data_IF_576957975581
#
_entry.id   IF_576957975581
#
_cell.length_a   1.000
_cell.length_b   1.000
_cell.length_c   1.000
_cell.angle_alpha   90.00
_cell.angle_beta   90.00
_cell.angle_gamma   90.00
#
_symmetry.space_group_name_H-M   'P 1'
#
loop_
_entity.id
_entity.type
_entity.pdbx_description
1 polymer ?
#
# COMPACT_ATOMS: atom_id res chain seq x y z
N UNK A 1 12.09 -3.79 12.34
CA UNK A 1 12.47 -3.50 13.66
C UNK A 1 14.02 -3.14 13.67
N UNK A 2 14.96 -3.25 12.82
CA UNK A 2 16.22 -3.44 13.00
C UNK A 2 16.35 -2.18 11.86
N UNK A 3 15.93 -2.13 10.54
CA UNK A 3 15.76 -0.68 10.08
C UNK A 3 15.44 0.44 10.60
N UNK A 4 14.26 0.66 11.90
CA UNK A 4 13.71 1.25 12.30
C UNK A 4 14.59 1.96 12.91
N UNK A 5 15.26 0.87 14.30
CA UNK A 5 16.63 1.44 14.98
C UNK A 5 17.49 2.28 14.25
N UNK A 6 18.03 1.53 13.16
CA UNK A 6 19.46 2.15 12.29
C UNK A 6 19.09 3.80 11.80
N UNK A 7 17.51 3.79 11.06
CA UNK A 7 17.18 5.05 11.50
C UNK A 7 17.16 6.10 12.24
N UNK A 8 16.82 5.50 13.09
CA UNK A 8 16.64 6.76 14.52
C UNK A 8 17.96 7.03 14.74
N UNK A 9 19.09 5.93 15.07
CA UNK A 9 20.18 6.42 15.12
C UNK A 9 21.43 6.52 14.84
N UNK A 10 20.79 6.76 13.35
CA UNK A 10 21.49 7.56 12.05
C UNK A 10 20.90 9.34 12.20
N UNK A 11 19.77 9.46 13.35
CA UNK A 11 19.14 10.80 12.98
C UNK A 11 19.03 11.25 11.86
N UNK A 12 18.23 10.38 11.14
CA UNK A 12 17.15 10.93 10.03
C UNK A 12 15.43 10.32 9.94
N UNK A 13 14.78 11.39 9.08
CA UNK A 13 13.46 10.65 9.63
C UNK A 13 12.64 9.89 8.86
N UNK A 14 12.28 8.90 9.79
CA UNK A 14 11.27 7.46 9.74
C UNK A 14 10.40 8.35 8.40
N UNK A 15 10.55 7.86 7.00
CA UNK A 15 8.88 8.02 6.70
C UNK A 15 8.48 6.22 5.78
N UNK A 16 7.24 6.60 6.23
CA UNK A 16 6.52 5.49 5.97
C UNK A 16 5.59 5.73 4.79
N UNK A 17 5.37 4.94 3.82
CA UNK A 17 4.54 5.00 2.63
C UNK A 17 3.55 4.15 3.74
N UNK A 18 2.33 4.87 4.26
CA UNK A 18 1.09 4.07 4.60
C UNK A 18 -0.13 4.07 3.41
N UNK A 19 -0.01 4.08 2.25
CA UNK A 19 -0.99 3.30 1.31
C UNK A 19 -1.98 2.16 1.54
N UNK A 20 -1.31 1.28 1.87
CA UNK A 20 -1.87 0.12 1.66
C UNK A 20 -2.77 -0.36 3.09
N UNK A 21 -1.98 0.22 4.39
CA UNK A 21 -3.06 -0.23 5.79
C UNK A 21 -4.04 0.96 6.19
N UNK A 22 -3.77 2.26 5.08
CA UNK A 22 -4.78 3.17 5.22
C UNK A 22 -4.66 3.88 6.72
N UNK A 23 -5.01 5.24 7.21
CA UNK A 23 -5.17 5.20 8.76
C UNK A 23 -6.38 4.80 9.46
N UNK A 24 -7.01 3.98 8.98
CA UNK A 24 -7.94 2.96 9.51
C UNK A 24 -7.27 2.05 10.16
N UNK A 25 -6.20 1.36 9.76
CA UNK A 25 -5.45 -0.04 9.81
C UNK A 25 -4.38 0.33 10.91
N UNK A 26 -3.67 1.06 10.32
CA UNK A 26 -2.81 1.79 10.91
C UNK A 26 -2.43 2.91 10.99
N UNK A 27 -1.63 3.61 11.76
CA UNK A 27 -1.51 5.07 12.12
C UNK A 27 -0.04 5.24 12.50
N UNK A 28 1.02 5.39 11.59
CA UNK A 28 2.50 5.06 11.69
C UNK A 28 3.10 5.84 12.53
N UNK A 29 2.68 7.79 12.81
CA UNK A 29 2.81 8.45 13.55
C UNK A 29 2.74 7.91 14.81
N UNK A 30 1.47 6.93 15.54
CA UNK A 30 1.73 6.35 17.03
C UNK A 30 2.79 5.40 17.04
N UNK A 31 3.82 5.02 16.14
CA UNK A 31 4.73 3.68 16.33
C UNK A 31 6.01 5.02 16.13
N UNK A 32 5.77 6.01 15.90
CA UNK A 32 6.78 6.92 15.55
C UNK A 32 7.65 7.06 14.38
N UNK A 33 7.06 6.92 13.22
CA UNK A 33 7.27 7.59 12.20
C UNK A 33 7.06 9.43 12.19
N UNK A 34 8.05 9.69 11.17
CA UNK A 34 8.30 11.45 11.03
C UNK A 34 6.92 11.81 10.38
N UNK A 35 7.16 11.12 9.19
CA UNK A 35 6.08 11.81 8.11
C UNK A 35 5.66 10.09 7.63
N UNK A 36 4.59 10.68 7.04
CA UNK A 36 3.24 9.92 6.57
C UNK A 36 2.91 10.31 4.89
N UNK A 37 3.52 9.28 4.22
CA UNK A 37 2.90 9.55 2.91
C UNK A 37 1.34 8.27 2.52
N UNK A 38 1.24 8.90 1.96
CA UNK A 38 -0.16 7.87 1.19
C UNK A 38 -0.49 7.97 0.14
N UNK A 39 -0.70 7.19 -1.72
CA UNK A 39 -1.06 7.91 -2.69
C UNK A 39 -2.72 7.30 -2.27
N UNK A 40 -3.55 8.61 -2.21
CA UNK A 40 -4.80 9.20 -2.35
C UNK A 40 -5.52 8.19 -3.19
N UNK A 41 -4.49 8.08 -4.50
CA UNK A 41 -5.41 7.40 -5.93
C UNK A 41 -5.81 6.16 -5.51
N UNK A 42 -5.49 5.48 -4.03
CA UNK A 42 -5.79 3.94 -3.68
C UNK A 42 -6.78 3.95 -2.54
N UNK A 43 -6.61 3.11 -1.80
CA UNK A 43 -7.83 2.93 -0.55
C UNK A 43 -8.75 4.80 -0.25
N UNK A 44 -8.05 5.82 -0.17
CA UNK A 44 -8.80 7.08 -0.02
C UNK A 44 -9.59 7.36 -1.10
N UNK A 45 -9.43 7.28 -2.61
CA UNK A 45 -10.33 7.74 -3.34
C UNK A 45 -11.08 6.65 -3.76
N UNK A 46 -10.52 5.06 -3.46
CA UNK A 46 -11.33 3.74 -3.43
C UNK A 46 -11.79 3.50 -5.08
N UNK A 47 -11.67 3.83 -6.11
CA UNK A 47 -12.46 3.81 -7.42
C UNK A 47 -11.40 3.96 -8.54
N UNK A 48 -10.30 3.92 -8.26
CA UNK A 48 -9.13 4.00 -9.35
C UNK A 48 -9.84 5.36 -10.00
N UNK A 49 -10.35 6.58 -10.04
CA UNK A 49 -10.63 7.27 -11.10
C UNK A 49 -10.06 8.73 -10.75
N UNK A 50 -9.14 9.12 -9.87
CA UNK A 50 -8.34 10.03 -10.01
C UNK A 50 -6.92 9.70 -9.11
N UNK A 51 -5.84 10.56 -9.95
CA UNK A 51 -4.64 10.54 -9.02
C UNK A 51 -4.40 11.49 -8.34
N UNK A 52 -3.57 11.35 -6.69
CA UNK A 52 -3.42 12.29 -6.35
C UNK A 52 -2.59 11.38 -4.51
N UNK A 53 -2.09 12.45 -4.20
CA UNK A 53 -1.08 12.00 -2.91
C UNK A 53 -1.44 12.58 -1.43
N UNK A 54 -0.98 12.44 -0.20
CA UNK A 54 -1.25 13.02 0.95
C UNK A 54 0.24 12.68 1.75
N UNK A 55 0.77 13.94 1.70
CA UNK A 55 2.14 13.58 3.08
C UNK A 55 1.56 14.63 4.41
N UNK A 56 1.80 13.79 5.43
CA UNK A 56 1.85 14.24 6.84
C UNK A 56 2.52 13.93 7.64
N UNK A 57 3.12 15.16 7.99
CA UNK A 57 4.30 15.60 8.82
C UNK A 57 3.82 15.62 10.38
N UNK A 58 4.10 14.62 11.16
CA UNK A 58 4.10 14.37 12.59
C UNK A 58 4.66 15.82 13.45
N UNK A 59 5.30 16.93 12.68
CA UNK A 59 6.05 17.97 13.38
C UNK A 59 7.02 17.86 14.53
N UNK A 60 7.39 16.23 14.89
CA UNK A 60 8.55 16.22 15.70
C UNK A 60 9.93 15.62 15.91
N UNK A 61 10.27 15.86 14.51
CA UNK A 61 11.27 15.53 14.09
C UNK A 61 12.21 16.74 14.31
N UNK A 62 13.24 16.57 14.66
CA UNK A 62 14.21 17.91 15.21
C UNK A 62 15.19 17.71 13.73
N UNK A 63 15.18 19.09 12.53
CA UNK A 63 15.65 19.34 11.83
C UNK A 63 17.12 19.84 11.74
N UNK A 64 17.31 20.61 12.83
CA UNK A 64 18.65 21.23 13.11
C UNK A 64 19.44 20.51 13.98
N UNK A 65 19.12 19.06 14.76
CA UNK A 65 20.10 17.85 15.20
C UNK A 65 21.44 17.77 14.27
N UNK A 66 21.24 17.79 13.41
CA UNK A 66 22.27 17.86 12.16
C UNK A 66 22.85 18.44 10.84
N UNK A 67 23.69 18.67 10.69
CA UNK A 67 23.88 19.46 9.25
C UNK A 67 23.62 18.52 8.21
N UNK A 68 22.67 17.22 8.28
CA UNK A 68 22.11 16.62 6.84
C UNK A 68 20.83 17.66 5.85
N UNK A 69 20.36 18.61 6.57
CA UNK A 69 19.10 19.20 6.26
C UNK A 69 19.28 20.61 5.99
N UNK A 70 20.18 21.42 5.11
CA UNK A 70 20.93 22.56 4.98
C UNK A 70 19.66 23.38 4.70
N UNK A 71 18.88 22.61 3.49
CA UNK A 71 17.77 23.44 2.36
C UNK A 71 16.81 24.02 3.46
N UNK A 72 16.15 23.00 4.56
CA UNK A 72 15.37 23.66 5.58
C UNK A 72 15.69 24.49 6.61
N UNK A 73 17.25 24.45 7.25
CA UNK A 73 18.02 24.50 8.40
C UNK A 73 18.18 26.02 8.04
N UNK A 74 18.46 26.74 6.93
CA UNK A 74 19.03 28.02 6.20
C UNK A 74 18.46 28.92 5.72
N UNK A 75 19.01 30.22 5.75
CA UNK A 75 17.97 31.17 5.52
C UNK A 75 18.04 31.22 4.20
N UNK A 76 16.61 30.75 3.78
CA UNK A 76 16.23 30.52 2.48
C UNK A 76 16.01 32.00 1.72
N UNK A 77 17.16 32.54 0.71
CA UNK A 77 17.04 33.80 -0.34
C UNK A 77 15.80 34.08 -0.60
N UNK A 78 14.84 33.00 -1.71
CA UNK A 78 13.77 33.34 -1.86
C UNK A 78 12.34 33.43 -1.14
N UNK A 79 13.08 33.44 0.21
CA UNK A 79 11.67 33.77 0.98
C UNK A 79 12.09 34.77 2.38
N UNK A 80 12.98 35.57 1.71
CA UNK A 80 13.60 36.62 2.65
C UNK A 80 14.26 36.31 3.80
N UNK A 81 14.80 35.41 3.84
CA UNK A 81 16.02 34.78 5.06
C UNK A 81 15.16 33.74 5.87
N UNK A 82 13.72 33.51 5.36
CA UNK A 82 12.90 32.62 6.62
C UNK A 82 13.90 30.97 6.69
N UNK A 83 14.20 30.65 7.70
CA UNK A 83 14.64 28.99 7.97
C UNK A 83 13.24 28.44 8.23
N UNK A 84 12.65 27.72 7.26
CA UNK A 84 11.80 26.70 7.44
C UNK A 84 11.44 25.59 8.73
N UNK A 85 13.45 25.34 8.88
CA UNK A 85 12.82 24.19 10.45
C UNK A 85 12.93 25.20 12.08
N UNK A 86 12.87 26.70 12.05
CA UNK A 86 12.79 27.54 12.92
C UNK A 86 12.30 28.02 12.81
N UNK A 87 12.05 28.82 11.74
CA UNK A 87 10.20 29.79 11.60
C UNK A 87 8.97 29.24 11.27
N UNK A 88 8.99 27.75 10.67
CA UNK A 88 7.75 27.01 10.38
C UNK A 88 7.50 25.95 10.95
N UNK A 89 8.67 25.70 12.20
CA UNK A 89 8.05 24.59 13.00
C UNK A 89 6.13 24.66 13.90
N UNK A 90 5.53 23.52 14.01
CA UNK A 90 6.00 22.24 13.76
C UNK A 90 6.27 21.77 12.66
N UNK A 91 5.39 22.52 11.45
CA UNK A 91 5.52 22.19 10.12
C UNK A 91 6.36 22.56 9.37
N UNK A 92 7.99 22.31 9.61
CA UNK A 92 8.54 22.87 8.78
C UNK A 92 8.47 21.82 7.39
N UNK A 93 8.59 20.70 7.42
CA UNK A 93 8.97 20.26 6.53
C UNK A 93 7.42 19.94 5.30
N UNK A 94 6.46 19.87 5.72
CA UNK A 94 5.36 20.15 5.13
C UNK A 94 5.09 21.91 4.42
N UNK A 95 5.66 22.96 5.27
CA UNK A 95 5.62 23.99 4.80
C UNK A 95 6.62 24.41 3.26
N UNK A 96 7.52 23.91 3.55
CA UNK A 96 8.37 23.36 2.69
C UNK A 96 8.47 23.15 1.82
N UNK A 97 7.67 21.50 1.68
CA UNK A 97 7.04 21.41 0.59
C UNK A 97 6.05 22.17 -0.55
N UNK A 98 5.18 22.79 0.45
CA UNK A 98 4.10 23.96 0.11
C UNK A 98 4.85 25.38 -0.71
N UNK A 99 5.85 25.98 -0.17
CA UNK A 99 6.34 26.67 -0.20
C UNK A 99 6.80 26.92 -1.39
N UNK A 100 8.30 25.22 -1.56
CA UNK A 100 9.13 25.39 -2.71
C UNK A 100 9.13 24.47 -3.78
N UNK A 101 8.62 23.31 -3.23
CA UNK A 101 8.20 22.41 -4.18
C UNK A 101 7.04 22.39 -5.34
N UNK A 102 5.72 22.33 -4.26
CA UNK A 102 4.56 23.12 -4.97
C UNK A 102 4.82 24.00 -6.05
N UNK A 103 4.91 25.36 -5.69
CA UNK A 103 5.46 26.22 -5.93
C UNK A 103 6.44 26.44 -7.68
N UNK A 104 7.22 25.83 -7.65
CA UNK A 104 8.42 25.81 -8.06
C UNK A 104 7.95 24.47 -9.56
N UNK A 105 7.45 23.09 -9.04
CA UNK A 105 6.52 22.79 -9.97
C UNK A 105 5.61 22.94 -10.32
N UNK A 106 4.70 23.01 -9.92
CA UNK A 106 3.25 23.94 -10.49
C UNK A 106 2.60 22.37 -9.87
N UNK A 107 2.83 21.80 -9.59
CA UNK A 107 2.27 20.25 -9.57
C UNK A 107 1.23 20.41 -8.05
N UNK A 108 0.09 21.00 -8.30
CA UNK A 108 -1.08 21.24 -7.76
C UNK A 108 -2.22 20.23 -8.23
N UNK A 109 -3.43 19.75 -6.96
CA UNK A 109 -4.02 18.72 -7.42
C UNK A 109 -4.87 19.94 -7.86
N UNK A 110 -5.90 19.51 -8.68
CA UNK A 110 -7.31 19.89 -8.93
C UNK A 110 -8.61 19.95 -7.82
N UNK A 111 -9.29 20.84 -7.93
CA UNK A 111 -10.39 20.68 -7.13
C UNK A 111 -11.53 19.54 -7.18
N UNK A 112 -11.76 19.60 -8.49
CA UNK A 112 -12.53 17.98 -8.57
C UNK A 112 -11.67 16.92 -7.92
N UNK A 113 -10.43 16.78 -8.30
CA UNK A 113 -9.60 15.62 -7.52
C UNK A 113 -9.50 15.66 -6.19
N UNK A 114 -9.58 16.58 -5.29
CA UNK A 114 -10.12 16.86 -4.07
C UNK A 114 -10.78 16.81 -3.64
N UNK A 115 -12.02 17.47 -4.22
CA UNK A 115 -13.43 16.66 -3.67
C UNK A 115 -13.74 15.53 -3.90
N UNK A 116 -13.27 14.47 -4.59
CA UNK A 116 -13.42 13.21 -4.89
C UNK A 116 -12.67 12.24 -3.96
N UNK A 117 -11.11 13.02 -3.54
CA UNK A 117 -10.91 12.09 -1.87
C UNK A 117 -11.67 12.59 -0.46
N UNK A 118 -12.04 13.62 -0.51
CA UNK A 118 -12.37 14.35 0.43
C UNK A 118 -14.08 13.49 0.38
N UNK A 119 -15.02 12.53 -0.53
CA UNK A 119 -15.50 11.65 -0.48
C UNK A 119 -15.50 10.68 -0.48
N UNK A 120 -14.25 10.04 -0.85
CA UNK A 120 -13.42 9.03 -0.97
C UNK A 120 -13.75 8.84 0.89
N UNK A 121 -13.19 9.66 1.81
CA UNK A 121 -12.29 10.02 2.76
C UNK A 121 -13.81 9.39 3.87
N UNK A 122 -14.93 10.09 3.50
CA UNK A 122 -16.43 10.03 4.28
C UNK A 122 -16.95 8.54 4.24
N UNK A 123 -16.23 7.56 3.33
CA UNK A 123 -16.15 6.31 3.65
C UNK A 123 -15.47 5.82 3.96
N UNK A 124 -14.03 5.69 4.07
CA UNK A 124 -12.92 5.05 4.09
C UNK A 124 -13.36 4.06 5.04
N UNK A 125 -13.42 4.42 6.44
CA UNK A 125 -12.86 2.85 7.63
C UNK A 125 -14.30 1.98 6.84
N UNK A 126 -15.92 2.61 6.64
CA UNK A 126 -16.40 1.11 5.94
C UNK A 126 -15.97 0.32 4.81
N UNK A 127 -15.57 1.20 4.00
CA UNK A 127 -14.75 0.36 2.87
C UNK A 127 -14.06 -0.66 3.22
N UNK A 128 -12.86 -0.43 3.83
CA UNK A 128 -11.67 -0.61 4.23
C UNK A 128 -11.78 -2.12 5.29
N UNK A 129 -12.82 -1.61 6.29
CA UNK A 129 -13.54 -2.75 7.07
C UNK A 129 -14.15 -4.02 6.34
N UNK A 130 -14.64 -3.98 4.89
CA UNK A 130 -15.51 -4.61 4.20
C UNK A 130 -14.26 -5.15 3.71
N UNK A 131 -13.49 -4.55 2.92
CA UNK A 131 -12.24 -5.45 1.99
C UNK A 131 -11.27 -6.14 3.38
N UNK A 132 -11.04 -5.78 4.30
CA UNK A 132 -10.51 -6.68 5.17
C UNK A 132 -11.28 -8.30 5.48
N UNK A 133 -12.43 -8.04 5.93
CA UNK A 133 -13.58 -9.37 6.29
C UNK A 133 -13.88 -9.52 4.48
N UNK A 134 -13.86 -9.16 3.31
CA UNK A 134 -13.36 -10.12 2.55
C UNK A 134 -11.96 -10.69 2.45
N UNK A 135 -10.92 -9.83 2.17
CA UNK A 135 -9.95 -11.13 2.29
C UNK A 135 -9.29 -11.84 3.21
N UNK A 136 -9.80 -11.81 4.51
CA UNK A 136 -9.58 -13.22 5.25
C UNK A 136 -10.47 -14.15 4.68
N UNK A 137 -11.39 -14.06 4.29
CA UNK A 137 -12.65 -15.31 3.82
C UNK A 137 -11.74 -15.43 2.63
N UNK A 138 -11.95 -15.37 1.99
CA UNK A 138 -10.49 -15.78 0.46
C UNK A 138 -9.59 -16.29 0.88
N UNK A 139 -8.41 -15.52 1.99
CA UNK A 139 -7.21 -16.36 2.59
C UNK A 139 -7.55 -17.54 2.60
N UNK A 140 -8.61 -17.79 3.69
CA UNK A 140 -8.69 -18.88 4.27
C UNK A 140 -9.25 -19.83 3.03
N UNK A 141 -10.25 -19.70 2.27
CA UNK A 141 -10.59 -20.12 0.96
C UNK A 141 -9.75 -20.69 0.20
N UNK A 142 -8.21 -20.22 0.10
CA UNK A 142 -7.26 -20.25 -1.11
C UNK A 142 -6.30 -21.07 -0.05
N UNK A 143 -6.60 -21.17 1.29
CA UNK A 143 -5.59 -21.86 1.72
C UNK A 143 -5.87 -23.53 1.88
N UNK A 144 -6.96 -23.80 2.25
CA UNK A 144 -7.81 -25.18 1.76
C UNK A 144 -8.09 -25.59 0.36
N UNK A 145 -7.62 -24.53 -0.94
CA UNK A 145 -7.83 -24.82 -1.56
C UNK A 145 -6.42 -25.55 -2.30
N UNK A 146 -6.90 -27.13 -3.08
CA UNK A 146 -5.68 -28.15 -3.23
C UNK A 146 -4.97 -27.73 -4.11
N UNK A 147 -5.73 -26.78 -5.32
CA UNK A 147 -4.44 -26.39 -5.86
C UNK A 147 -3.73 -24.81 -5.98
N UNK A 148 -3.55 -25.02 -4.33
CA UNK A 148 -2.50 -23.42 -4.24
C UNK A 148 -1.62 -24.14 -3.13
N UNK A 149 -0.24 -23.76 -3.77
CA UNK A 149 0.74 -23.80 -2.79
C UNK A 149 0.80 -23.29 -1.65
N UNK A 150 0.94 -21.99 -1.52
CA UNK A 150 1.14 -20.96 -0.53
C UNK A 150 0.19 -19.81 -0.66
N UNK A 151 0.00 -19.36 0.48
CA UNK A 151 -1.08 -18.17 0.53
C UNK A 151 0.04 -17.29 1.40
N UNK A 152 0.69 -15.97 0.74
CA UNK A 152 1.28 -14.81 1.67
C UNK A 152 0.23 -13.54 2.09
N UNK A 153 -0.26 -13.79 2.77
CA UNK A 153 -1.26 -13.17 4.05
C UNK A 153 -0.69 -13.19 5.23
N UNK A 154 -0.16 -11.95 6.43
CA UNK A 154 0.40 -12.25 7.52
C UNK A 154 -1.09 -12.70 8.84
N UNK A 155 -1.86 -12.81 8.22
CA UNK A 155 -2.75 -13.35 9.25
C UNK A 155 -3.03 -14.94 9.50
N UNK A 156 -2.11 -15.73 8.59
CA UNK A 156 -2.34 -16.85 8.39
C UNK A 156 -0.29 -17.82 8.84
N UNK A 157 0.35 -16.46 9.13
CA UNK A 157 1.68 -16.64 8.98
C UNK A 157 2.15 -17.74 10.22
N UNK A 158 2.78 -18.62 10.12
CA UNK A 158 3.24 -19.93 10.57
C UNK A 158 4.46 -19.05 11.87
N UNK A 159 4.96 -18.30 11.44
CA UNK A 159 5.87 -17.73 12.17
C UNK A 159 5.61 -16.59 13.59
N UNK A 160 5.84 -17.18 14.81
CA UNK A 160 5.33 -16.36 15.99
C UNK A 160 5.48 -15.28 16.14
N UNK A 161 6.60 -14.75 15.66
CA UNK A 161 7.15 -12.98 15.36
C UNK A 161 6.37 -12.71 14.74
N UNK A 162 5.65 -12.89 13.69
CA UNK A 162 4.96 -12.14 12.53
C UNK A 162 3.80 -11.97 13.25
N UNK A 163 3.46 -13.25 13.70
CA UNK A 163 1.85 -13.23 14.52
C UNK A 163 1.69 -12.00 15.70
N UNK A 164 2.88 -12.31 16.71
CA UNK A 164 2.82 -11.24 17.62
C UNK A 164 2.98 -9.83 16.66
N UNK A 165 3.48 -9.57 15.84
CA UNK A 165 3.56 -8.07 15.57
C UNK A 165 2.69 -7.72 14.17
N UNK A 166 1.67 -8.71 13.82
CA UNK A 166 0.10 -8.86 13.26
C UNK A 166 -0.58 -8.24 14.15
N UNK A 167 -0.62 -9.05 15.28
CA UNK A 167 -1.82 -8.54 16.43
C UNK A 167 -1.25 -7.43 16.72
N UNK A 168 -0.18 -6.66 16.93
CA UNK A 168 0.52 -5.57 17.85
C UNK A 168 -0.04 -4.44 16.89
N UNK A 169 0.70 -4.19 15.46
CA UNK A 169 0.36 -3.07 14.37
C UNK A 169 -0.96 -3.16 13.58
N UNK A 170 -1.84 -4.38 13.16
CA UNK A 170 -2.72 -4.58 12.53
C UNK A 170 -4.43 -5.02 13.39
N UNK A 171 -4.54 -4.48 14.51
CA UNK A 171 -5.88 -4.97 15.30
C UNK A 171 -6.89 -4.93 14.83
N UNK A 172 -6.86 -4.40 13.74
CA UNK A 172 -8.03 -4.44 12.68
C UNK A 172 -7.93 -5.37 11.19
N UNK A 173 -7.22 -5.91 11.12
CA UNK A 173 -6.33 -6.41 10.34
C UNK A 173 -5.50 -6.56 9.46
N UNK A 174 -4.92 -7.23 8.36
CA UNK A 174 -3.88 -6.55 8.01
C UNK A 174 -4.49 -6.47 5.99
N UNK A 175 -4.88 -5.61 5.88
CA UNK A 175 -5.84 -5.04 4.47
C UNK A 175 -5.79 -6.18 3.83
N UNK A 176 -6.37 -5.81 2.56
CA UNK A 176 -6.91 -6.77 1.23
C UNK A 176 -5.85 -6.81 -0.02
N UNK A 177 -4.64 -6.69 0.11
CA UNK A 177 -3.63 -6.71 -0.98
C UNK A 177 -2.97 -7.84 -0.58
N UNK A 178 -2.74 -9.32 -1.44
CA UNK A 178 -1.47 -10.07 -1.14
C UNK A 178 -1.36 -10.92 -2.15
N UNK A 179 -0.63 -12.05 -2.27
CA UNK A 179 -0.54 -12.96 -3.20
C UNK A 179 -0.15 -14.11 -3.07
N UNK A 180 -0.57 -15.21 -3.89
CA UNK A 180 -0.53 -16.52 -3.82
C UNK A 180 0.28 -17.75 -4.63
N UNK A 181 0.42 -18.73 -4.45
CA UNK A 181 1.08 -18.88 -5.94
C UNK A 181 0.38 -20.38 -5.84
N UNK A 182 -0.31 -20.72 -6.98
CA UNK A 182 -0.86 -21.72 -7.87
C UNK A 182 0.12 -22.77 -8.17
N UNK A 183 -0.50 -24.14 -7.43
CA UNK A 183 0.72 -25.52 -8.62
C UNK A 183 0.76 -25.37 -10.04
N UNK A 184 1.75 -25.75 -10.60
CA UNK A 184 2.07 -25.58 -11.66
C UNK A 184 3.03 -24.30 -12.13
N UNK A 185 3.22 -23.43 -13.36
CA UNK A 185 3.24 -22.39 -14.11
C UNK A 185 3.33 -20.99 -14.05
N UNK A 186 3.78 -20.34 -14.67
CA UNK A 186 3.07 -19.27 -15.23
C UNK A 186 2.19 -19.45 -16.45
N UNK A 187 2.20 -20.91 -17.07
CA UNK A 187 1.26 -21.08 -17.90
C UNK A 187 -0.33 -21.56 -17.48
N UNK A 188 -0.26 -21.64 -16.46
CA UNK A 188 -1.15 -21.99 -15.25
C UNK A 188 -1.76 -20.91 -14.32
N UNK A 189 -1.27 -20.19 -14.01
CA UNK A 189 -1.20 -18.98 -13.14
C UNK A 189 -2.02 -17.76 -14.13
N UNK A 190 -1.70 -17.87 -15.40
CA UNK A 190 -2.19 -17.31 -17.01
C UNK A 190 -3.70 -17.43 -17.02
N UNK A 191 -3.69 -19.05 -16.95
CA UNK A 191 -5.01 -19.64 -17.20
C UNK A 191 -6.11 -19.49 -16.34
N UNK A 192 -5.70 -19.54 -14.96
CA UNK A 192 -6.50 -19.08 -14.46
C UNK A 192 -6.65 -17.47 -13.91
N UNK A 193 -6.34 -16.75 -14.45
CA UNK A 193 -6.76 -15.29 -14.36
C UNK A 193 -7.48 -15.38 -15.98
N UNK A 194 -7.44 -15.72 -16.78
CA UNK A 194 -7.88 -15.68 -17.92
C UNK A 194 -9.45 -16.29 -18.00
N UNK A 195 -9.70 -16.97 -17.15
CA UNK A 195 -10.72 -17.32 -16.40
C UNK A 195 -11.67 -16.65 -15.41
N UNK A 196 -11.14 -15.85 -14.41
CA UNK A 196 -11.87 -14.77 -13.84
C UNK A 196 -12.58 -13.89 -14.43
N UNK A 197 -14.21 -14.34 -14.63
CA UNK A 197 -15.21 -13.24 -14.80
C UNK A 197 -15.34 -12.18 -14.00
N UNK A 198 -15.24 -11.82 -12.46
CA UNK A 198 -15.59 -10.99 -11.62
C UNK A 198 -14.33 -10.34 -11.39
N UNK A 199 -13.19 -10.66 -10.88
CA UNK A 199 -12.09 -9.95 -11.28
C UNK A 199 -11.61 -9.36 -12.20
N UNK A 200 -10.94 -8.13 -11.85
CA UNK A 200 -10.58 -7.67 -13.64
C UNK A 200 -9.41 -7.97 -13.70
N UNK A 201 -8.64 -7.75 -14.87
CA UNK A 201 -7.66 -8.02 -14.84
C UNK A 201 -6.93 -6.36 -15.49
N UNK A 202 -6.25 -5.87 -14.11
CA UNK A 202 -5.96 -4.54 -14.05
C UNK A 202 -4.52 -4.52 -13.00
N UNK A 203 -3.66 -3.92 -13.36
CA UNK A 203 -2.21 -3.23 -12.52
C UNK A 203 -2.37 -1.78 -11.89
N UNK A 204 -3.73 -2.68 -11.25
CA UNK A 204 -4.11 -1.54 -9.75
C UNK A 204 -4.62 -1.98 -8.67
N UNK A 205 -4.72 -1.14 -7.27
CA UNK A 205 -4.48 -2.29 -6.03
C UNK A 205 -5.91 -0.94 -5.52
N UNK A 206 -6.14 -1.40 -4.47
CA UNK A 206 -6.95 -0.99 -3.27
C UNK A 206 -8.48 -0.01 -4.08
N UNK A 207 -8.96 -0.99 -5.49
CA UNK A 207 -10.14 -0.45 -5.71
C UNK A 207 -11.70 -1.54 -4.57
N UNK A 208 -12.71 -0.38 -4.93
CA UNK A 208 -13.79 -1.43 -4.53
C UNK A 208 -14.06 -2.54 -5.26
N UNK A 209 -13.75 -2.40 -6.29
CA UNK A 209 -13.81 -3.85 -7.20
C UNK A 209 -12.41 -4.64 -7.33
N UNK A 210 -12.65 -6.06 -6.84
CA UNK A 210 -11.67 -7.17 -7.27
C UNK A 210 -10.79 -7.23 -8.04
N UNK A 211 -9.44 -6.78 -7.95
CA UNK A 211 -8.61 -7.19 -9.18
C UNK A 211 -7.50 -8.03 -8.96
N UNK A 212 -7.21 -9.14 -10.37
CA UNK A 212 -5.82 -10.07 -10.23
C UNK A 212 -5.19 -9.18 -11.46
N UNK A 213 -3.60 -9.91 -10.81
CA UNK A 213 -2.68 -9.72 -12.24
C UNK A 213 -1.38 -11.25 -11.83
N UNK A 214 -1.19 -11.24 -12.93
CA UNK A 214 0.39 -12.25 -12.86
C UNK A 214 1.59 -11.22 -12.83
N UNK A 215 2.20 -11.09 -12.01
CA UNK A 215 3.13 -9.82 -11.63
C UNK A 215 4.10 -10.32 -12.17
N UNK A 216 4.54 -11.78 -12.51
CA UNK A 216 5.84 -11.51 -13.46
C UNK A 216 5.79 -11.20 -14.92
N UNK A 217 4.29 -11.44 -15.61
CA UNK A 217 4.11 -11.14 -16.92
C UNK A 217 3.39 -9.37 -17.20
N UNK A 218 3.28 -8.65 -16.16
CA UNK A 218 2.53 -7.85 -16.24
C UNK A 218 3.62 -6.32 -15.45
N UNK A 219 2.99 -6.26 -14.11
CA UNK A 219 3.86 -5.03 -13.08
C UNK A 219 5.67 -5.19 -13.36
N UNK A 220 6.21 -6.42 -13.04
CA UNK A 220 7.42 -6.81 -13.38
C UNK A 220 7.94 -7.17 -14.51
N UNK A 221 7.84 -7.42 -15.85
CA UNK A 221 7.85 -7.77 -16.99
C UNK A 221 9.01 -7.34 -17.75
N UNK A 222 9.50 -6.45 -17.28
CA UNK A 222 10.75 -5.87 -17.53
C UNK A 222 12.23 -7.02 -16.72
N UNK A 223 11.55 -7.50 -15.37
CA UNK A 223 12.79 -8.28 -14.61
C UNK A 223 13.06 -9.50 -15.40
N UNK A 224 14.42 -9.40 -14.91
CA UNK A 224 15.16 -11.29 -15.04
C UNK A 224 14.39 -12.33 -13.86
N UNK A 225 14.79 -13.34 -14.35
CA UNK A 225 14.28 -14.79 -13.16
C UNK A 225 15.00 -14.35 -12.11
N UNK A 226 16.28 -14.13 -12.07
CA UNK A 226 16.82 -13.79 -10.64
C UNK A 226 16.07 -12.52 -9.98
N UNK A 227 16.32 -11.40 -10.40
CA UNK A 227 15.20 -9.91 -9.80
C UNK A 227 13.72 -10.52 -9.67
N UNK A 228 13.30 -11.40 -10.51
CA UNK A 228 12.15 -11.59 -9.80
C UNK A 228 11.65 -12.83 -8.34
N UNK A 229 12.71 -13.62 -8.24
CA UNK A 229 12.99 -14.14 -7.14
C UNK A 229 13.72 -13.60 -5.77
N UNK A 230 14.32 -12.48 -6.40
CA UNK A 230 15.18 -11.44 -4.99
C UNK A 230 13.60 -10.97 -4.51
N UNK A 231 12.90 -10.96 -5.55
CA UNK A 231 11.66 -9.42 -5.03
C UNK A 231 10.29 -10.66 -4.09
N UNK A 232 10.60 -12.10 -4.80
CA UNK A 232 9.76 -13.24 -3.90
C UNK A 232 8.73 -13.13 -5.05
N UNK A 233 8.90 -12.69 -6.28
CA UNK A 233 8.07 -13.35 -7.21
C UNK A 233 8.19 -14.54 -7.99
N UNK A 234 7.63 -15.29 -7.89
CA UNK A 234 7.64 -16.95 -8.75
C UNK A 234 6.95 -16.97 -9.81
N UNK A 235 7.12 -17.55 -10.83
CA UNK A 235 6.45 -18.04 -12.20
C UNK A 235 4.92 -18.25 -11.92
N UNK A 236 4.60 -18.50 -10.64
CA UNK A 236 3.72 -19.16 -10.76
C UNK A 236 3.06 -18.22 -9.87
N UNK A 237 2.81 -17.07 -9.19
CA UNK A 237 2.95 -16.35 -8.03
C UNK A 237 1.43 -15.53 -8.93
N UNK A 238 0.17 -15.10 -8.53
CA UNK A 238 -0.84 -14.31 -8.31
C UNK A 238 -0.83 -13.43 -7.53
N UNK A 239 -1.22 -12.01 -7.76
CA UNK A 239 -1.58 -11.16 -6.67
C UNK A 239 -2.75 -10.81 -7.18
N UNK A 240 -3.84 -11.07 -5.84
CA UNK A 240 -4.93 -10.12 -5.51
C UNK A 240 -4.98 -8.91 -4.47
N UNK A 241 -5.83 -8.14 -5.43
CA UNK A 241 -6.77 -6.74 -4.41
C UNK A 241 -7.88 -6.85 -4.24
N UNK A 242 -8.30 -7.23 -3.25
CA UNK A 242 -10.24 -8.04 -2.76
C UNK A 242 -11.03 -6.47 -2.78
N UNK A 243 -11.87 -6.75 -3.49
CA UNK A 243 -12.61 -5.80 -3.17
C UNK A 243 -13.61 -5.74 -2.26
N UNK A 244 -14.80 -4.99 -2.12
CA UNK A 244 -15.82 -4.59 -1.39
C UNK A 244 -17.37 -5.48 -2.15
N UNK A 245 -17.33 -6.53 -2.63
CA UNK A 245 -18.10 -6.93 -3.72
C UNK A 245 -18.52 -8.40 -2.31
N UNK A 246 -20.10 -8.84 -2.81
CA UNK A 246 -20.41 -10.29 -1.98
C UNK A 246 -19.30 -10.83 -2.65
N UNK A 247 -18.68 -11.62 -1.01
CA UNK A 247 -17.67 -12.37 -0.57
C UNK A 247 -18.04 -13.69 -1.29
N UNK A 248 -19.44 -14.49 -1.35
CA UNK A 248 -19.32 -15.33 -1.97
C UNK A 248 -19.28 -15.41 -3.50
N UNK A 249 -19.56 -14.27 -4.26
CA UNK A 249 -19.35 -13.96 -5.24
C UNK A 249 -17.95 -14.30 -5.73
N UNK A 250 -17.39 -13.55 -5.01
CA UNK A 250 -15.24 -13.35 -5.13
C UNK A 250 -15.34 -14.69 -5.06
N UNK A 251 -15.92 -15.73 -3.78
CA UNK A 251 -15.09 -17.31 -4.00
C UNK A 251 -15.60 -17.95 -5.02
N UNK A 252 -16.92 -17.91 -5.36
CA UNK A 252 -17.37 -18.59 -6.84
C UNK A 252 -16.49 -18.24 -7.70
N UNK A 253 -16.63 -16.74 -8.08
CA UNK A 253 -15.36 -16.77 -9.32
C UNK A 253 -13.89 -17.23 -9.30
N UNK A 254 -13.18 -16.96 -8.01
CA UNK A 254 -12.44 -18.50 -7.71
C UNK A 254 -12.25 -19.64 -7.36
N UNK A 255 -13.41 -20.58 -7.38
CA UNK A 255 -13.03 -21.79 -7.48
C UNK A 255 -14.09 -21.95 -8.92
N UNK A 256 -14.50 -21.41 -9.76
CA UNK A 256 -14.95 -21.67 -11.44
C UNK A 256 -13.47 -21.16 -12.08
N UNK A 257 -12.79 -20.40 -11.70
CA UNK A 257 -11.36 -20.55 -12.11
C UNK A 257 -10.50 -21.51 -11.81
N UNK A 258 -10.38 -21.91 -10.67
CA UNK A 258 -9.78 -23.01 -9.97
C UNK A 258 -10.17 -24.53 -11.02
N UNK A 259 -11.38 -24.95 -11.33
CA UNK A 259 -11.99 -25.83 -12.04
C UNK A 259 -11.56 -26.00 -12.87
N UNK A 260 -11.58 -24.68 -13.90
CA UNK A 260 -10.55 -24.60 -15.39
C UNK A 260 -9.46 -24.74 -15.78
N UNK A 261 -9.25 -24.87 -14.84
CA UNK A 261 -7.26 -25.82 -14.57
C UNK A 261 -7.44 -26.91 -14.67
N UNK A 262 -8.42 -28.07 -14.34
CA UNK A 262 -8.38 -29.02 -14.17
C UNK A 262 -8.89 -29.62 -15.35
N UNK A 263 -9.61 -28.84 -16.14
CA UNK A 263 -9.93 -29.54 -17.55
C UNK A 263 -8.74 -29.50 -18.92
#
# INVERSE_FOLDING_TARGET
RQRQMCIRDSNIPLVVDNTFATPYLVRPIEYGADIVVHSATKFIGGHGTTIGGVIIDSGKFDWTQNDKWPWLVEPNVSYHGVSFAKDCAPAAFATYIRAILLRDTGATISPVHSFIFLQGLETLSLRVERHVENALKVVQYLKDQPLVEKVNHPSISEDKEQQELYKKYFPNGGGSIFTFEIKGGAKEAQKFIDNLELFSLLANVADVKSLAIHPASTTHSECNEAELLDQGIKPNTIRLSIGTENVDDIIEDLDEAFKALAE
#
